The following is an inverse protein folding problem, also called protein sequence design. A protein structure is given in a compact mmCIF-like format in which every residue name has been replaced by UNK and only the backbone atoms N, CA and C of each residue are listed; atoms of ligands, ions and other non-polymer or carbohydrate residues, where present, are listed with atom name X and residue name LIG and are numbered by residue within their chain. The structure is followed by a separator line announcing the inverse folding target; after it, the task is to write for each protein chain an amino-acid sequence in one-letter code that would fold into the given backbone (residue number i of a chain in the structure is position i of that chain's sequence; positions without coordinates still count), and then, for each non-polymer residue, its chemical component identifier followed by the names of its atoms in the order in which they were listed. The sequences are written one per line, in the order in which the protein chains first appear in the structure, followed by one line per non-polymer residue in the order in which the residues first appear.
data_IF_260360660783
#
_entry.id   IF_260360660783
#
_cell.length_a   1.000
_cell.length_b   1.000
_cell.length_c   1.000
_cell.angle_alpha   90.00
_cell.angle_beta   90.00
_cell.angle_gamma   90.00
#
_symmetry.space_group_name_H-M   'P 1'
#
loop_
_entity.id
_entity.type
_entity.pdbx_description
1 polymer ?
#
# COMPACT_ATOMS: atom_id res chain seq x y z
N UNK A 1 -3.98 21.10 -31.40
CA UNK A 1 -3.90 20.88 -30.55
C UNK A 1 -4.44 19.80 -29.95
N UNK A 2 -4.47 18.56 -29.96
CA UNK A 2 -5.89 17.32 -29.54
C UNK A 2 -6.24 17.52 -28.29
N UNK A 3 -7.26 17.87 -27.70
CA UNK A 3 -7.94 17.99 -26.23
C UNK A 3 -8.28 16.27 -25.92
N UNK A 4 -7.64 15.68 -25.07
CA UNK A 4 -8.16 14.36 -24.64
C UNK A 4 -9.09 14.66 -23.83
N UNK A 5 -10.09 14.30 -23.89
CA UNK A 5 -10.90 14.63 -22.92
C UNK A 5 -10.95 13.26 -21.55
N UNK A 6 -11.36 13.44 -20.59
CA UNK A 6 -11.26 12.18 -19.55
C UNK A 6 -12.59 11.17 -19.85
N UNK A 7 -12.84 9.89 -19.92
CA UNK A 7 -13.70 9.02 -20.43
C UNK A 7 -14.31 8.98 -19.21
N UNK A 8 -15.87 8.93 -18.68
CA UNK A 8 -16.18 8.03 -17.87
C UNK A 8 -16.38 9.05 -16.82
N UNK A 9 -16.49 10.44 -16.70
CA UNK A 9 -16.83 11.26 -15.60
C UNK A 9 -17.86 11.92 -15.93
N UNK A 10 -19.03 11.67 -15.20
CA UNK A 10 -19.89 12.73 -15.53
C UNK A 10 -20.21 14.37 -15.50
N UNK A 11 -21.32 14.70 -15.66
CA UNK A 11 -21.10 16.29 -15.27
C UNK A 11 -20.84 16.53 -13.52
N UNK A 12 -21.81 15.95 -13.17
CA UNK A 12 -21.78 16.29 -11.31
C UNK A 12 -20.14 16.42 -10.90
N UNK A 13 -19.40 14.84 -11.39
CA UNK A 13 -18.22 14.95 -10.72
C UNK A 13 -17.41 15.76 -11.31
N UNK A 14 -17.48 16.24 -12.64
CA UNK A 14 -16.62 17.33 -13.51
C UNK A 14 -16.99 18.59 -12.79
N UNK A 15 -18.26 18.79 -12.15
CA UNK A 15 -18.28 19.86 -11.50
C UNK A 15 -17.78 20.07 -10.29
N UNK A 16 -18.16 19.46 -9.80
CA UNK A 16 -17.12 18.93 -8.01
C UNK A 16 -15.47 19.24 -8.34
N UNK A 17 -14.78 18.28 -9.27
CA UNK A 17 -13.65 18.58 -9.64
C UNK A 17 -13.09 20.45 -9.74
N UNK A 18 -13.91 20.94 -11.19
CA UNK A 18 -13.81 22.62 -11.20
C UNK A 18 -13.86 23.07 -9.33
N UNK A 19 -14.70 23.00 -8.92
CA UNK A 19 -14.77 23.54 -7.94
C UNK A 19 -14.02 23.33 -6.62
N UNK A 20 -13.35 22.28 -6.81
CA UNK A 20 -12.30 21.56 -5.80
C UNK A 20 -10.67 22.76 -6.48
N UNK A 21 -10.90 22.14 -7.68
CA UNK A 21 -9.52 23.18 -8.13
C UNK A 21 -9.45 24.18 -7.91
N UNK A 22 -10.60 25.00 -8.47
CA UNK A 22 -10.63 26.70 -7.96
C UNK A 22 -10.85 27.01 -6.64
N UNK A 23 -11.27 25.92 -5.31
CA UNK A 23 -11.16 26.56 -4.24
C UNK A 23 -9.37 26.24 -3.70
N UNK A 24 -8.73 25.63 -4.43
CA UNK A 24 -7.36 25.12 -3.97
C UNK A 24 -6.18 26.33 -5.07
N UNK A 25 -7.06 26.75 -5.93
CA UNK A 25 -6.45 27.81 -6.51
C UNK A 25 -5.42 27.24 -7.93
N UNK A 26 -5.72 25.75 -8.17
CA UNK A 26 -5.04 24.82 -9.29
C UNK A 26 -6.00 25.12 -10.18
N UNK A 27 -4.81 24.89 -11.33
CA UNK A 27 -5.12 24.41 -12.64
C UNK A 27 -5.23 23.13 -12.57
N UNK A 28 -6.85 22.85 -13.21
CA UNK A 28 -7.52 21.03 -13.57
C UNK A 28 -6.72 20.28 -13.50
N UNK A 29 -5.28 20.36 -14.55
CA UNK A 29 -4.47 19.53 -14.76
C UNK A 29 -3.45 19.15 -13.59
N UNK A 30 -3.02 20.34 -12.73
CA UNK A 30 -2.41 20.01 -11.59
C UNK A 30 -3.18 19.57 -10.46
N UNK A 31 -4.18 19.89 -10.39
CA UNK A 31 -4.53 19.03 -9.36
C UNK A 31 -5.10 17.85 -9.53
N UNK A 32 -5.54 17.11 -10.74
CA UNK A 32 -5.27 15.88 -11.22
C UNK A 32 -4.20 14.97 -11.01
N UNK A 33 -2.97 16.04 -11.46
CA UNK A 33 -1.63 15.09 -11.17
C UNK A 33 -1.23 14.75 -9.70
N UNK A 34 -1.59 15.79 -8.82
CA UNK A 34 -1.71 15.84 -7.80
C UNK A 34 -2.29 14.46 -6.50
N UNK A 35 -3.63 14.19 -7.20
CA UNK A 35 -4.24 13.05 -7.01
C UNK A 35 -3.51 12.10 -7.33
N UNK A 36 -3.44 11.81 -8.40
CA UNK A 36 -2.90 10.76 -9.27
C UNK A 36 -1.62 10.13 -8.24
N UNK A 37 -0.55 11.20 -7.74
CA UNK A 37 0.82 10.99 -6.78
C UNK A 37 0.08 10.87 -6.10
N UNK A 38 -1.02 11.45 -5.15
CA UNK A 38 -0.96 11.11 -3.48
C UNK A 38 -1.55 9.51 -3.92
N UNK A 39 -2.52 9.14 -5.13
CA UNK A 39 -3.51 7.66 -5.01
C UNK A 39 -2.40 6.81 -5.12
N UNK A 40 -0.69 6.83 -5.74
CA UNK A 40 0.33 6.05 -6.21
C UNK A 40 1.26 6.38 -4.41
N UNK A 41 1.20 7.16 -3.94
CA UNK A 41 1.41 7.19 -2.77
C UNK A 41 0.96 6.63 -1.21
N UNK A 42 -0.11 6.85 -1.38
CA UNK A 42 -1.42 5.92 -0.84
C UNK A 42 -1.08 4.65 -0.69
N UNK A 43 -0.17 4.05 0.27
CA UNK A 43 0.00 2.17 0.05
C UNK A 43 -1.48 1.77 0.32
N UNK A 44 -1.49 1.23 -1.22
CA UNK A 44 -2.67 -0.07 -0.61
C UNK A 44 -1.64 -1.28 0.09
N UNK A 45 -1.14 -0.84 1.26
CA UNK A 45 0.39 -1.76 1.72
C UNK A 45 0.30 -1.80 2.96
N UNK A 46 -0.49 -1.69 4.17
CA UNK A 46 -0.50 -2.07 5.24
C UNK A 46 0.30 -3.75 4.82
N UNK A 47 -0.73 -4.61 4.33
CA UNK A 47 -0.16 -5.87 3.77
C UNK A 47 0.83 -6.02 2.89
N UNK A 48 0.98 -5.12 1.63
CA UNK A 48 2.07 -5.01 0.58
C UNK A 48 3.82 -5.14 1.16
N UNK A 49 3.66 -4.18 2.67
CA UNK A 49 4.97 -3.97 3.16
C UNK A 49 5.51 -5.35 4.13
N UNK A 50 4.26 -5.69 4.27
CA UNK A 50 4.70 -6.38 5.11
C UNK A 50 4.85 -7.87 4.53
N UNK A 51 3.90 -8.23 3.05
CA UNK A 51 4.18 -9.25 2.32
C UNK A 51 5.65 -8.84 1.25
N UNK A 52 6.00 -8.17 1.67
CA UNK A 52 7.57 -7.98 0.29
C UNK A 52 7.85 -7.58 1.54
N UNK A 53 7.72 -7.57 2.47
CA UNK A 53 9.39 -7.48 4.04
C UNK A 53 10.28 -7.94 3.46
N UNK A 54 11.71 -8.16 3.17
CA UNK A 54 12.58 -9.17 3.24
C UNK A 54 11.92 -10.12 4.48
N UNK A 55 12.19 -11.64 4.29
CA UNK A 55 12.39 -12.35 5.35
C UNK A 55 13.73 -11.66 6.54
N UNK A 56 12.92 -11.76 7.58
CA UNK A 56 14.11 -11.20 9.00
C UNK A 56 15.21 -12.47 9.17
N UNK A 57 14.62 -13.72 8.61
CA UNK A 57 15.97 -15.01 9.11
C UNK A 57 16.09 -15.45 7.76
N UNK A 58 17.14 -15.65 7.72
CA UNK A 58 17.72 -17.14 6.71
C UNK A 58 16.63 -18.30 6.46
N UNK A 59 16.30 -19.12 5.99
CA UNK A 59 16.05 -20.29 6.01
C UNK A 59 16.45 -21.51 7.15
N UNK A 60 18.45 -21.16 6.56
CA UNK A 60 18.72 -21.60 7.93
C UNK A 60 18.72 -21.11 9.79
N UNK A 61 18.28 -19.95 9.49
CA UNK A 61 18.28 -19.27 10.89
C UNK A 61 17.48 -19.73 11.79
N UNK A 62 15.97 -19.02 10.21
CA UNK A 62 14.25 -19.83 10.70
C UNK A 62 14.53 -21.45 11.03
N UNK A 63 15.21 -22.19 10.90
CA UNK A 63 15.06 -23.62 10.80
C UNK A 63 16.25 -24.08 12.48
N UNK A 64 16.76 -23.07 12.74
CA UNK A 64 17.64 -23.47 13.68
C UNK A 64 16.78 -22.99 15.59
N UNK A 65 15.84 -21.88 14.20
CA UNK A 65 14.93 -21.22 15.63
C UNK A 65 14.06 -21.86 16.26
N UNK A 66 13.67 -22.84 14.87
CA UNK A 66 12.22 -24.37 15.09
C UNK A 66 12.83 -25.14 16.05
N UNK A 67 14.11 -25.15 15.75
CA UNK A 67 14.92 -26.71 16.98
C UNK A 67 15.01 -25.77 17.98
N UNK A 68 15.47 -24.94 18.17
CA UNK A 68 15.98 -24.31 20.08
C UNK A 68 14.19 -24.20 20.21
N UNK A 69 13.31 -23.91 20.27
CA UNK A 69 12.23 -23.42 20.20
C UNK A 69 11.65 -25.05 20.48
N UNK A 70 11.49 -25.76 19.86
CA UNK A 70 10.64 -27.15 19.87
C UNK A 70 11.51 -28.25 21.17
N UNK A 71 13.02 -27.67 21.31
CA UNK A 71 13.97 -28.37 22.48
C UNK A 71 12.95 -27.89 23.96
N UNK A 72 13.19 -26.15 23.79
CA UNK A 72 12.55 -25.52 25.29
C UNK A 72 11.39 -25.58 25.65
N UNK A 73 10.44 -26.54 24.56
CA UNK A 73 8.94 -26.60 24.76
C UNK A 73 9.09 -27.88 25.41
N UNK A 74 10.33 -28.88 24.96
CA UNK A 74 9.98 -30.40 25.53
C UNK A 74 10.96 -30.23 27.08
N UNK A 75 11.63 -29.25 27.29
CA UNK A 75 12.48 -28.88 28.16
C UNK A 75 11.08 -28.45 29.38
N UNK A 76 10.39 -27.45 28.86
CA UNK A 76 8.86 -27.41 29.84
C UNK A 76 8.07 -27.86 29.87
N UNK A 77 8.08 -29.28 29.40
CA UNK A 77 6.78 -30.18 28.99
C UNK A 77 5.47 -29.44 28.33
N UNK A 78 5.94 -28.93 27.49
CA UNK A 78 4.89 -28.87 26.29
C UNK A 78 4.49 -30.20 25.12
N UNK A 79 3.54 -30.23 24.76
CA UNK A 79 3.15 -31.27 23.90
C UNK A 79 4.14 -30.58 22.40
N UNK A 80 4.89 -31.77 21.48
CA UNK A 80 5.63 -31.62 20.34
C UNK A 80 4.38 -31.28 19.20
N UNK A 81 4.53 -30.69 18.46
CA UNK A 81 3.66 -30.06 17.23
C UNK A 81 4.50 -30.61 16.00
#
# INVERSE_FOLDING_TARGET
MKVRTIKGVDDETWKILKEIASKRKLKMGGMLREIAKEYKRRPSDAWEKILNARPILTENEAENMLRLVAKMRKERGYREF
#
